data_IF_071599870658
#
_entry.id   IF_071599870658
#
_cell.length_a   1.000
_cell.length_b   1.000
_cell.length_c   1.000
_cell.angle_alpha   90.00
_cell.angle_beta   90.00
_cell.angle_gamma   90.00
#
_symmetry.space_group_name_H-M   'P 1'
#
loop_
_entity.id
_entity.type
_entity.pdbx_description
1 polymer ?
#
# COMPACT_ATOMS: atom_id res chain seq x y z
N UNK A 1 28.56 -26.45 -9.26
CA UNK A 1 28.59 -25.88 -8.32
C UNK A 1 27.21 -25.34 -8.11
N UNK A 2 25.85 -26.52 -7.12
CA UNK A 2 24.53 -26.10 -6.93
C UNK A 2 25.26 -24.98 -5.71
N UNK A 3 24.32 -23.97 -5.74
CA UNK A 3 23.95 -22.82 -4.44
C UNK A 3 22.63 -23.02 -3.98
N UNK A 4 21.83 -24.01 -3.16
CA UNK A 4 21.01 -23.65 -2.70
C UNK A 4 20.65 -22.28 -2.10
N UNK A 5 19.86 -21.37 -1.92
CA UNK A 5 19.05 -20.63 -1.31
C UNK A 5 17.50 -20.79 -1.26
N UNK A 6 17.02 -21.51 -0.92
CA UNK A 6 15.68 -21.67 -0.51
C UNK A 6 14.87 -20.53 0.60
N UNK A 7 15.75 -20.01 0.57
CA UNK A 7 15.91 -18.74 1.90
C UNK A 7 15.00 -17.44 1.89
N UNK A 8 15.00 -17.22 0.24
CA UNK A 8 14.29 -16.11 -0.48
C UNK A 8 12.41 -15.88 0.14
N UNK A 9 12.17 -16.38 0.19
CA UNK A 9 10.25 -16.98 0.68
C UNK A 9 10.04 -15.33 2.02
N UNK A 10 10.93 -15.16 3.05
CA UNK A 10 10.68 -14.57 3.93
C UNK A 10 11.72 -14.09 4.04
N UNK A 11 12.09 -12.82 3.45
CA UNK A 11 12.69 -11.67 3.04
C UNK A 11 11.94 -10.18 3.05
N UNK A 12 11.72 -10.24 4.12
CA UNK A 12 10.70 -8.63 4.48
C UNK A 12 11.99 -7.41 4.24
N UNK A 13 11.45 -6.38 3.38
CA UNK A 13 12.18 -5.62 2.57
C UNK A 13 11.80 -4.13 3.57
N UNK A 14 12.39 -3.40 4.12
CA UNK A 14 12.39 -2.15 5.16
C UNK A 14 12.41 -1.28 3.75
N UNK A 15 13.14 -1.23 2.43
CA UNK A 15 13.21 -0.76 1.40
C UNK A 15 13.53 -1.43 0.00
N UNK A 16 12.73 -0.97 -1.19
CA UNK A 16 12.85 -1.85 -2.24
C UNK A 16 14.56 -2.17 -2.66
N UNK A 17 14.69 -3.51 -2.89
CA UNK A 17 16.06 -3.34 -3.61
C UNK A 17 17.16 -2.48 -4.72
N UNK A 18 16.04 -1.85 -5.70
CA UNK A 18 16.52 -1.23 -6.51
C UNK A 18 15.49 -0.49 -7.19
N UNK A 19 15.42 1.03 -7.68
CA UNK A 19 14.47 1.21 -8.64
C UNK A 19 13.52 1.00 -9.48
N UNK A 20 14.66 0.05 -10.18
CA UNK A 20 13.61 -0.53 -11.27
C UNK A 20 12.82 -1.56 -10.89
N UNK A 21 13.07 -2.23 -9.52
CA UNK A 21 12.15 -3.12 -9.20
C UNK A 21 10.92 -2.65 -8.28
N UNK A 22 11.03 -0.94 -7.53
CA UNK A 22 10.18 -0.54 -7.27
C UNK A 22 9.05 -0.35 -8.54
N UNK A 23 9.56 0.33 -9.70
CA UNK A 23 8.92 1.12 -10.85
C UNK A 23 7.95 -0.11 -11.55
N UNK A 24 8.47 -1.41 -11.37
CA UNK A 24 8.01 -2.81 -11.42
C UNK A 24 6.98 -3.31 -10.81
N UNK A 25 6.97 -3.13 -9.37
CA UNK A 25 5.68 -3.35 -8.29
C UNK A 25 4.58 -2.12 -8.76
N UNK A 26 5.17 -0.91 -9.24
CA UNK A 26 3.79 -0.10 -9.25
C UNK A 26 3.43 0.09 -10.63
N UNK A 27 4.01 -0.41 -11.34
CA UNK A 27 3.27 -1.45 -13.07
C UNK A 27 1.99 -2.63 -12.86
N UNK A 28 2.81 -3.64 -12.05
CA UNK A 28 1.92 -4.63 -11.61
C UNK A 28 1.20 -4.09 -10.58
N UNK A 29 0.96 -3.10 -10.07
CA UNK A 29 -0.10 -2.61 -8.98
C UNK A 29 -0.96 -2.08 -9.60
N UNK A 30 -0.96 -0.88 -10.44
CA UNK A 30 -1.54 -0.18 -11.25
C UNK A 30 -2.16 -0.91 -12.66
N UNK A 31 -1.92 -2.13 -12.97
CA UNK A 31 -2.34 -2.85 -14.03
C UNK A 31 -2.78 -4.03 -13.57
N UNK A 32 -2.90 -4.43 -12.09
CA UNK A 32 -3.44 -5.24 -11.83
C UNK A 32 -3.12 -6.44 -12.17
N UNK A 33 -1.31 -6.86 -12.37
CA UNK A 33 -1.08 -7.84 -13.08
C UNK A 33 -1.27 -9.45 -11.71
N UNK A 34 -0.94 -10.37 -12.62
CA UNK A 34 -0.77 -11.52 -11.28
C UNK A 34 0.42 -11.41 -10.94
N UNK A 35 0.62 -12.43 -9.87
CA UNK A 35 1.75 -13.00 -9.43
C UNK A 35 2.57 -13.91 -10.50
N UNK A 36 2.11 -14.43 -11.29
CA UNK A 36 2.54 -15.28 -12.53
C UNK A 36 2.79 -14.49 -13.21
N UNK A 37 2.22 -13.10 -14.09
CA UNK A 37 2.48 -12.47 -15.19
C UNK A 37 3.86 -11.69 -14.53
N UNK A 38 3.65 -10.68 -13.24
CA UNK A 38 4.61 -10.21 -12.77
C UNK A 38 6.32 -11.15 -12.69
N UNK A 39 6.22 -12.60 -11.78
CA UNK A 39 7.03 -13.05 -12.15
C UNK A 39 7.62 -13.21 -13.76
N UNK A 40 7.19 -13.52 -14.68
CA UNK A 40 7.44 -13.88 -15.84
C UNK A 40 8.06 -12.60 -16.36
N UNK A 41 7.50 -11.12 -16.42
CA UNK A 41 8.48 -9.70 -16.42
C UNK A 41 9.75 -10.04 -15.71
N UNK A 42 9.67 -10.21 -14.44
CA UNK A 42 11.33 -10.48 -13.52
C UNK A 42 12.22 -11.28 -14.21
N UNK A 43 11.88 -12.42 -14.91
CA UNK A 43 12.45 -13.68 -15.64
C UNK A 43 12.44 -13.31 -16.81
N UNK A 44 11.80 -13.07 -17.71
CA UNK A 44 12.05 -12.08 -18.79
C UNK A 44 13.37 -10.85 -18.72
N UNK A 45 13.47 -10.29 -17.51
CA UNK A 45 14.38 -8.72 -17.40
C UNK A 45 15.71 -9.92 -17.26
N UNK A 46 15.75 -10.40 -15.79
CA UNK A 46 16.45 -11.04 -16.00
C UNK A 46 17.67 -11.94 -16.44
N UNK A 47 16.97 -12.54 -17.89
CA UNK A 47 17.38 -12.93 -18.81
C UNK A 47 18.18 -12.35 -19.60
N UNK A 48 17.72 -11.24 -20.21
CA UNK A 48 17.88 -10.54 -21.12
C UNK A 48 18.90 -8.93 -21.13
N UNK A 49 18.80 -8.52 -19.65
CA UNK A 49 19.62 -7.61 -19.36
C UNK A 49 21.02 -7.83 -19.03
N UNK A 50 21.75 -6.98 -19.82
CA UNK A 50 23.10 -6.92 -19.90
C UNK A 50 23.06 -6.28 -18.41
N UNK A 51 22.45 -6.29 -17.48
CA UNK A 51 23.36 -5.63 -15.87
C UNK A 51 23.07 -6.38 -14.85
N UNK A 52 24.24 -6.99 -15.21
CA UNK A 52 24.34 -8.64 -14.11
C UNK A 52 24.62 -8.56 -12.63
N UNK A 53 24.81 -6.83 -12.41
CA UNK A 53 25.03 -6.49 -11.16
C UNK A 53 24.23 -6.05 -10.16
N UNK A 54 22.55 -6.09 -11.19
CA UNK A 54 21.26 -5.32 -10.06
C UNK A 54 20.22 -6.48 -10.96
N UNK A 55 20.45 -7.67 -10.29
CA UNK A 55 19.29 -8.16 -11.22
C UNK A 55 18.24 -8.17 -10.09
N UNK A 56 16.30 -7.69 -10.57
CA UNK A 56 15.52 -7.99 -10.03
C UNK A 56 15.57 -9.10 -8.92
N UNK A 57 14.47 -8.83 -7.78
CA UNK A 57 14.28 -10.01 -6.55
C UNK A 57 13.72 -11.22 -7.95
N UNK A 58 13.21 -12.27 -7.06
CA UNK A 58 12.80 -13.22 -7.86
C UNK A 58 11.37 -13.12 -7.90
N UNK A 59 10.48 -12.83 -7.61
CA UNK A 59 9.41 -12.48 -7.42
C UNK A 59 8.87 -11.44 -6.73
N UNK A 60 7.46 -10.84 -7.46
CA UNK A 60 6.71 -9.69 -7.14
C UNK A 60 5.84 -9.88 -5.56
N UNK A 61 6.15 -10.87 -5.28
CA UNK A 61 5.07 -10.86 -3.94
C UNK A 61 5.48 -10.39 -2.81
N UNK A 62 6.84 -10.39 -2.39
CA UNK A 62 7.64 -9.51 -1.60
C UNK A 62 7.25 -8.22 -1.62
N UNK A 63 7.42 -7.44 -3.05
CA UNK A 63 7.05 -6.09 -3.34
C UNK A 63 5.86 -5.95 -2.94
N UNK A 64 4.92 -6.64 -3.07
CA UNK A 64 3.41 -6.58 -2.97
C UNK A 64 3.26 -6.35 -1.64
N UNK A 65 3.95 -7.51 -0.37
CA UNK A 65 3.90 -7.46 0.54
C UNK A 65 4.48 -6.08 1.44
N UNK A 66 5.32 -5.75 0.97
CA UNK A 66 6.30 -4.91 1.01
C UNK A 66 5.60 -3.46 1.51
N UNK A 67 4.72 -3.11 -0.08
CA UNK A 67 3.82 -2.06 0.14
C UNK A 67 2.44 -2.24 1.03
N UNK A 68 1.83 -4.08 0.86
CA UNK A 68 1.05 -3.86 1.89
C UNK A 68 1.58 -3.57 3.43
N UNK A 69 2.61 -3.55 4.12
CA UNK A 69 2.86 -3.77 5.22
C UNK A 69 3.18 -2.05 5.44
N UNK A 70 3.60 -1.33 4.53
CA UNK A 70 4.23 0.32 4.51
C UNK A 70 3.86 0.67 5.52
N UNK A 71 4.43 1.39 6.83
CA UNK A 71 3.74 2.08 7.96
C UNK A 71 3.01 2.68 7.11
N UNK A 72 1.70 3.38 7.24
CA UNK A 72 1.01 4.34 6.95
C UNK A 72 0.67 5.17 8.71
N UNK A 73 0.76 6.01 8.02
CA UNK A 73 0.42 7.25 9.39
C UNK A 73 -0.77 7.16 10.03
N UNK A 74 -1.37 5.99 9.60
CA UNK A 74 -3.00 5.89 10.03
C UNK A 74 -2.88 4.56 10.92
N UNK A 75 -3.49 5.50 12.02
CA UNK A 75 -3.21 4.98 13.79
C UNK A 75 -5.07 4.25 13.73
N UNK A 76 -5.33 3.14 14.03
CA UNK A 76 -6.54 2.68 14.39
C UNK A 76 -6.76 2.89 15.61
N UNK A 77 -8.08 3.67 15.55
CA UNK A 77 -8.41 4.32 17.04
C UNK A 77 -8.95 3.71 17.82
N UNK A 78 -9.03 3.12 19.29
CA UNK A 78 -10.41 2.22 19.87
C UNK A 78 -11.17 2.99 20.62
N UNK A 79 -12.58 3.03 20.02
CA UNK A 79 -13.81 3.83 20.75
C UNK A 79 -14.56 2.89 21.32
N UNK A 80 -14.50 3.02 22.85
CA UNK A 80 -15.75 2.19 23.60
C UNK A 80 -17.24 2.32 23.12
N UNK A 81 -18.14 1.64 22.56
CA UNK A 81 -19.18 2.08 21.68
C UNK A 81 -20.19 0.91 22.43
N UNK A 82 -20.19 0.42 23.74
CA UNK A 82 -21.35 -0.27 24.32
C UNK A 82 -20.38 -0.38 25.70
N UNK A 83 -21.16 -0.36 26.96
CA UNK A 83 -20.82 -1.21 28.32
C UNK A 83 -22.45 -1.92 28.92
N UNK A 84 -21.85 -3.17 29.01
CA UNK A 84 -23.44 -4.18 29.28
C UNK A 84 -22.45 -5.19 29.62
N UNK A 85 -23.29 -5.59 31.30
CA UNK A 85 -22.53 -6.89 32.06
C UNK A 85 -21.29 -6.61 32.61
N UNK A 86 -20.84 -5.01 32.92
CA UNK A 86 -19.83 -5.20 33.56
C UNK A 86 -18.75 -5.26 32.26
N UNK A 87 -18.97 -5.77 31.10
CA UNK A 87 -18.30 -5.72 29.93
C UNK A 87 -18.22 -4.74 28.67
N UNK A 88 -17.04 -4.07 28.91
CA UNK A 88 -16.85 -2.99 27.59
C UNK A 88 -16.29 -3.27 25.94
N UNK A 89 -17.26 -2.95 25.49
CA UNK A 89 -17.25 -3.46 23.89
C UNK A 89 -16.49 -2.23 23.48
N UNK A 90 -15.40 -2.27 22.31
CA UNK A 90 -14.55 -1.63 21.83
C UNK A 90 -15.10 -1.72 20.14
N UNK A 91 -14.96 -0.53 19.55
CA UNK A 91 -14.67 -0.29 18.26
C UNK A 91 -13.16 -0.24 17.65
N UNK A 92 -12.65 -0.62 17.09
CA UNK A 92 -11.51 -0.53 16.62
C UNK A 92 -11.34 0.11 14.77
N UNK A 93 -11.62 1.51 14.53
CA UNK A 93 -11.94 1.78 13.32
C UNK A 93 -10.31 2.64 13.08
N UNK A 94 -10.37 2.88 11.52
CA UNK A 94 -9.69 4.01 11.01
C UNK A 94 -10.41 5.36 10.82
N UNK A 95 -10.13 6.38 11.16
CA UNK A 95 -11.19 7.18 10.79
C UNK A 95 -10.64 7.90 9.62
N UNK A 96 -12.02 7.87 8.77
CA UNK A 96 -11.76 8.36 7.17
C UNK A 96 -11.05 9.92 7.41
N UNK A 97 -11.60 10.91 8.24
CA UNK A 97 -11.00 12.00 8.23
C UNK A 97 -9.78 12.31 8.58
N UNK A 98 -9.08 11.31 9.38
CA UNK A 98 -7.41 10.93 9.84
C UNK A 98 -6.68 10.87 8.56
N UNK A 99 -7.74 9.80 7.76
CA UNK A 99 -7.26 9.25 6.33
C UNK A 99 -6.93 10.14 5.26
N UNK A 100 -8.24 11.03 5.42
CA UNK A 100 -7.70 12.48 4.40
C UNK A 100 -7.38 13.34 4.61
N UNK A 101 -6.65 13.39 6.26
CA UNK A 101 -5.72 14.69 6.36
C UNK A 101 -4.16 14.06 6.08
N UNK A 102 -4.19 12.90 6.11
CA UNK A 102 -2.87 12.13 5.68
C UNK A 102 -2.32 12.34 4.22
N UNK A 103 -3.54 12.32 3.62
CA UNK A 103 -3.35 12.00 2.20
C UNK A 103 -3.38 13.90 1.69
N UNK A 104 -3.46 14.64 2.73
CA UNK A 104 -3.56 16.20 2.36
C UNK A 104 -2.10 16.58 2.75
N UNK A 105 -1.24 16.08 3.65
CA UNK A 105 -0.40 16.44 4.15
C UNK A 105 0.91 15.90 3.79
N UNK A 106 0.59 14.92 2.34
CA UNK A 106 1.56 14.63 1.20
C UNK A 106 1.94 16.05 0.30
N UNK A 107 2.55 16.58 0.05
CA UNK A 107 2.98 17.87 -0.77
C UNK A 107 2.78 17.97 -2.03
N UNK A 108 3.10 16.59 -2.75
CA UNK A 108 3.23 16.61 -4.18
C UNK A 108 2.19 16.09 -5.10
N UNK A 109 1.42 15.17 -3.97
CA UNK A 109 -0.24 14.76 -4.22
C UNK A 109 -1.62 16.04 -4.12
N UNK A 110 -0.86 16.78 -3.10
CA UNK A 110 -2.38 17.88 -2.39
C UNK A 110 -2.52 18.76 -3.79
N UNK A 111 -1.51 18.96 -4.18
CA UNK A 111 -1.58 19.89 -5.76
C UNK A 111 -2.34 19.63 -6.92
N UNK A 112 -2.86 18.17 -6.95
CA UNK A 112 -3.09 18.07 -7.75
C UNK A 112 -4.91 17.52 -7.59
N UNK A 113 -5.44 17.86 -6.24
CA UNK A 113 -6.90 17.86 -5.79
C UNK A 113 -7.37 19.04 -6.22
N UNK A 114 -8.46 18.51 -6.82
CA UNK A 114 -9.87 19.87 -7.66
C UNK A 114 -10.66 19.34 -6.62
N UNK A 115 -10.71 20.53 -5.85
CA UNK A 115 -11.74 20.82 -4.39
C UNK A 115 -13.27 21.77 -4.95
N UNK A 116 -14.18 21.16 -5.38
CA UNK A 116 -15.17 21.52 -5.24
C UNK A 116 -16.39 21.66 -3.87
N UNK A 117 -16.54 22.98 -3.48
CA UNK A 117 -17.12 22.46 -2.20
C UNK A 117 -18.37 23.46 -2.77
N UNK A 118 -19.70 22.34 -1.77
CA UNK A 118 -20.56 23.34 -2.13
C UNK A 118 -21.77 23.15 -0.70
N UNK A 119 -21.95 24.93 0.34
CA UNK A 119 -22.82 24.19 1.29
C UNK A 119 -24.58 24.05 1.16
N UNK A 120 -24.78 22.92 1.38
CA UNK A 120 -26.06 22.40 1.45
C UNK A 120 -26.61 23.39 2.25
N UNK A 121 -27.85 24.45 2.73
CA UNK A 121 -28.70 24.87 3.34
C UNK A 121 -29.99 24.16 3.59
N UNK A 122 -30.09 23.53 4.39
CA UNK A 122 -31.33 23.25 5.28
C UNK A 122 -33.09 24.05 4.76
N UNK A 123 -33.64 24.15 3.89
CA UNK A 123 -34.86 25.02 4.33
C UNK A 123 -35.84 23.85 5.03
N UNK A 124 -35.68 24.07 6.29
CA UNK A 124 -36.81 24.20 7.36
C UNK A 124 -38.01 25.30 6.80
N UNK A 125 -39.03 24.74 5.94
CA UNK A 125 -40.32 25.01 5.53
C UNK A 125 -41.21 24.52 6.79
N UNK A 126 -41.30 25.23 7.82
CA UNK A 126 -41.83 25.71 9.09
C UNK A 126 -43.66 26.00 8.13
N UNK A 127 -44.69 24.89 8.26
CA UNK A 127 -45.84 24.98 7.68
C UNK A 127 -46.82 25.03 8.87
#
# INVERSE_FOLDING_TARGET
MQNNSSDDENQEYDEFPNEAYANLIGLVTKFKLSNAAGNAIILFFNKHSNNSKFPLPKNIKQGKLFINNMKSNLSYKKTKVLDYDNTEYFLYHMPLMSCIQNILEISDISQTFALEYEELYKTTKVY
#
